data_IF_950410952376
#
_entry.id   IF_950410952376
#
_cell.length_a   1.000
_cell.length_b   1.000
_cell.length_c   1.000
_cell.angle_alpha   90.00
_cell.angle_beta   90.00
_cell.angle_gamma   90.00
#
_symmetry.space_group_name_H-M   'P 1'
#
loop_
_entity.id
_entity.type
_entity.pdbx_description
1 polymer ?
#
# COMPACT_ATOMS: atom_id res chain seq x y z
N UNK A 1 35.63 16.92 -8.06
CA UNK A 1 35.79 15.64 -7.18
C UNK A 1 34.34 15.68 -6.49
N UNK A 2 33.71 14.36 -6.43
CA UNK A 2 32.25 14.88 -5.55
C UNK A 2 33.19 13.66 -4.29
N UNK A 3 32.68 15.30 -3.34
CA UNK A 3 33.54 14.81 -1.79
C UNK A 3 32.17 14.55 -1.10
N UNK A 4 31.63 13.69 -1.62
CA UNK A 4 29.92 13.58 -0.89
C UNK A 4 30.22 12.00 -0.22
N UNK A 5 31.03 10.98 -0.88
CA UNK A 5 31.12 9.37 -0.29
C UNK A 5 32.50 9.22 0.09
N UNK A 6 32.80 8.94 1.09
CA UNK A 6 34.47 8.25 1.23
C UNK A 6 34.46 7.03 1.63
N UNK A 7 35.14 6.20 1.07
CA UNK A 7 35.21 5.14 1.73
C UNK A 7 36.15 4.74 2.87
N UNK A 8 35.73 3.61 3.75
CA UNK A 8 36.49 3.51 5.20
C UNK A 8 37.36 1.98 4.70
N UNK A 9 38.42 2.18 4.72
CA UNK A 9 39.34 0.81 4.73
C UNK A 9 39.89 0.43 5.95
N UNK A 10 40.19 -1.13 5.87
CA UNK A 10 40.94 -1.40 6.57
C UNK A 10 42.57 -1.68 6.57
N UNK A 11 43.09 -1.84 7.65
CA UNK A 11 44.84 -2.22 7.68
C UNK A 11 45.11 -3.26 6.68
N UNK A 12 44.52 -3.44 6.23
CA UNK A 12 45.10 -4.44 4.11
C UNK A 12 44.30 -3.52 3.48
N UNK A 13 44.07 -2.36 3.22
CA UNK A 13 43.39 -1.66 2.61
C UNK A 13 42.57 -1.82 1.87
N UNK A 14 41.39 -3.21 1.97
CA UNK A 14 40.33 -3.70 1.97
C UNK A 14 39.16 -2.56 2.13
N UNK A 15 38.35 -1.84 1.58
CA UNK A 15 37.10 -1.30 1.49
C UNK A 15 36.57 -2.18 2.47
N UNK A 16 36.24 -1.70 3.79
CA UNK A 16 34.98 -2.18 4.56
C UNK A 16 33.76 -1.22 5.30
N UNK A 17 33.90 -0.33 4.36
CA UNK A 17 32.66 0.66 5.02
C UNK A 17 32.70 2.21 3.66
N UNK A 18 31.31 2.80 4.20
CA UNK A 18 31.84 3.89 3.12
C UNK A 18 30.77 4.78 4.34
N UNK A 19 32.34 6.05 4.34
CA UNK A 19 31.39 7.25 4.88
C UNK A 19 30.59 8.35 4.35
N UNK A 20 29.54 8.33 4.80
CA UNK A 20 28.81 9.12 3.75
C UNK A 20 28.70 11.08 4.56
N UNK A 21 28.68 11.95 3.55
CA UNK A 21 27.66 13.11 4.09
C UNK A 21 26.32 13.11 4.61
N UNK A 22 26.42 13.83 6.03
CA UNK A 22 25.07 14.30 6.70
C UNK A 22 24.17 14.43 4.99
N UNK A 23 23.87 15.11 4.31
CA UNK A 23 23.24 15.58 3.74
C UNK A 23 23.08 14.34 2.36
N UNK A 24 24.46 13.52 2.23
CA UNK A 24 24.06 12.58 1.08
C UNK A 24 23.34 11.11 2.15
N UNK A 25 23.46 11.43 3.52
CA UNK A 25 22.81 10.16 4.44
C UNK A 25 21.27 10.47 3.87
N UNK A 26 21.38 11.53 4.23
CA UNK A 26 19.75 12.18 4.52
C UNK A 26 18.95 12.22 2.99
N UNK A 27 19.47 12.20 1.95
CA UNK A 27 18.99 12.45 0.64
C UNK A 27 18.62 10.49 0.32
N UNK A 28 19.40 9.93 0.28
CA UNK A 28 19.40 8.34 0.79
C UNK A 28 18.39 7.91 1.54
N UNK A 29 18.26 8.45 2.50
CA UNK A 29 17.52 7.39 3.43
C UNK A 29 15.49 8.31 3.44
N UNK A 30 16.02 10.03 2.27
CA UNK A 30 14.55 10.46 2.30
C UNK A 30 14.10 10.32 1.08
N UNK A 31 14.36 8.94 0.40
CA UNK A 31 13.65 8.80 -0.68
C UNK A 31 12.04 8.92 0.27
N UNK A 32 11.18 9.45 -0.83
CA UNK A 32 9.76 9.57 -0.06
C UNK A 32 9.69 8.12 -0.21
N UNK A 33 9.16 7.50 1.21
CA UNK A 33 8.34 5.87 0.84
C UNK A 33 7.05 6.41 -0.33
N UNK A 34 7.64 5.34 -0.86
CA UNK A 34 6.18 5.18 -1.97
C UNK A 34 4.86 5.23 -1.09
N UNK A 35 4.53 6.30 -1.74
CA UNK A 35 3.09 6.93 -0.76
C UNK A 35 1.59 5.60 -0.61
N UNK A 36 2.26 4.94 -1.56
CA UNK A 36 1.07 3.45 -2.10
C UNK A 36 1.75 2.79 -0.43
N UNK A 37 2.47 2.50 -0.23
CA UNK A 37 3.36 1.86 0.91
C UNK A 37 2.51 1.78 2.21
N UNK A 38 1.75 0.94 3.17
CA UNK A 38 1.17 1.11 4.28
C UNK A 38 1.97 1.09 5.45
N UNK A 39 3.29 0.97 5.74
CA UNK A 39 4.49 1.26 6.40
C UNK A 39 4.44 1.04 7.57
N UNK A 40 2.77 1.93 8.46
CA UNK A 40 2.16 2.19 9.82
C UNK A 40 1.98 0.57 10.28
N UNK A 41 1.52 -0.53 9.39
CA UNK A 41 0.79 -1.37 9.66
C UNK A 41 1.32 -2.14 10.24
N UNK A 42 1.09 -3.43 10.62
CA UNK A 42 2.05 -4.86 10.59
C UNK A 42 1.20 -6.14 9.70
N UNK A 43 2.17 -7.36 9.87
CA UNK A 43 1.66 -8.12 8.87
C UNK A 43 0.80 -8.54 9.13
N UNK A 44 -0.01 -8.77 10.25
CA UNK A 44 -1.69 -9.15 10.28
C UNK A 44 -2.66 -8.39 10.26
N UNK A 45 -2.08 -7.08 10.23
CA UNK A 45 -3.06 -5.72 9.84
C UNK A 45 -3.19 -5.54 8.13
N UNK A 46 -2.24 -5.97 7.64
CA UNK A 46 -1.66 -5.55 6.15
C UNK A 46 -2.31 -6.79 5.58
N UNK A 47 -2.28 -8.17 6.07
CA UNK A 47 -3.05 -10.07 5.73
C UNK A 47 -4.85 -9.31 5.30
N UNK A 48 -4.73 -9.16 7.00
CA UNK A 48 -6.83 -8.80 7.17
C UNK A 48 -7.41 -7.26 6.42
N UNK A 49 -6.49 -6.32 6.00
CA UNK A 49 -6.85 -5.39 4.85
C UNK A 49 -6.94 -6.07 3.38
N UNK A 50 -5.88 -7.01 3.32
CA UNK A 50 -5.68 -7.34 1.66
C UNK A 50 -6.74 -8.37 1.31
N UNK A 51 -7.25 -8.78 2.37
CA UNK A 51 -9.05 -9.48 2.57
C UNK A 51 -9.78 -8.98 2.68
N UNK A 52 -10.02 -7.89 2.92
CA UNK A 52 -11.32 -6.90 3.22
C UNK A 52 -12.49 -7.06 2.04
N UNK A 53 -13.83 -7.19 2.30
CA UNK A 53 -14.88 -6.75 1.89
C UNK A 53 -15.85 -6.34 2.36
N UNK A 54 -16.84 -5.95 1.89
CA UNK A 54 -18.09 -5.52 2.30
C UNK A 54 -18.35 -6.56 3.49
N UNK A 55 -18.94 -6.20 4.56
CA UNK A 55 -19.85 -6.65 4.80
C UNK A 55 -21.09 -8.19 4.41
N UNK A 56 -21.59 -8.69 4.73
CA UNK A 56 -22.65 -9.72 3.93
C UNK A 56 -23.62 -9.24 3.59
N UNK A 57 -24.21 -8.13 4.69
CA UNK A 57 -25.42 -7.62 4.78
C UNK A 57 -25.13 -6.20 3.81
N UNK A 58 -24.19 -5.56 3.37
CA UNK A 58 -23.71 -4.60 2.35
C UNK A 58 -23.94 -5.04 1.27
N UNK A 59 -23.34 -6.32 1.06
CA UNK A 59 -22.99 -7.17 -0.58
C UNK A 59 -24.31 -7.68 -0.82
N UNK A 60 -25.67 -8.37 0.26
CA UNK A 60 -26.83 -8.32 -0.14
C UNK A 60 -27.09 -7.70 -0.80
N UNK A 61 -27.30 -6.08 0.66
CA UNK A 61 -28.09 -4.85 -0.33
C UNK A 61 -27.45 -4.59 -1.92
N UNK A 62 -26.50 -4.54 -2.02
CA UNK A 62 -25.68 -4.13 -2.94
C UNK A 62 -26.40 -5.07 -4.10
N UNK A 63 -26.86 -6.90 -4.02
CA UNK A 63 -26.59 -7.17 -4.97
C UNK A 63 -28.51 -7.03 -5.25
N UNK A 64 -29.12 -6.84 -4.35
CA UNK A 64 -30.66 -6.78 -4.71
C UNK A 64 -30.37 -5.43 -5.00
N UNK A 65 -29.78 -3.98 -5.33
CA UNK A 65 -30.21 -2.78 -5.55
C UNK A 65 -29.53 -3.10 -6.84
N UNK A 66 -28.18 -3.71 -7.24
CA UNK A 66 -27.72 -4.06 -9.11
C UNK A 66 -29.23 -5.02 -9.51
N UNK A 67 -29.79 -5.86 -9.13
CA UNK A 67 -30.97 -6.44 -9.64
C UNK A 67 -32.36 -5.40 -9.84
N UNK A 68 -32.50 -4.67 -9.03
CA UNK A 68 -33.38 -3.42 -9.26
C UNK A 68 -32.89 -2.63 -10.24
N UNK A 69 -31.49 -2.66 -10.48
CA UNK A 69 -30.92 -1.54 -11.19
C UNK A 69 -31.14 -2.12 -13.03
N UNK A 70 -30.91 -3.45 -13.30
CA UNK A 70 -31.02 -4.07 -14.18
C UNK A 70 -32.51 -4.25 -15.13
N UNK A 71 -33.33 -4.34 -14.14
CA UNK A 71 -34.93 -4.15 -14.31
C UNK A 71 -35.46 -2.95 -14.24
N UNK A 72 -34.79 -1.62 -14.34
CA UNK A 72 -35.00 -0.62 -14.45
C UNK A 72 -35.84 -0.01 -13.56
N UNK A 73 -35.86 -0.71 -11.80
CA UNK A 73 -37.28 -0.58 -11.52
C UNK A 73 -36.16 0.44 -9.80
N UNK A 74 -34.88 1.13 -10.01
CA UNK A 74 -34.09 1.71 -8.84
C UNK A 74 -35.03 2.72 -9.05
N UNK A 75 -35.71 3.17 -7.93
CA UNK A 75 -36.10 4.32 -7.59
C UNK A 75 -34.36 5.67 -6.87
N UNK A 76 -34.74 6.95 -7.20
CA UNK A 76 -33.59 7.58 -7.31
C UNK A 76 -32.80 7.44 -5.87
N UNK A 77 -33.75 7.73 -4.43
CA UNK A 77 -33.04 7.56 -3.12
C UNK A 77 -32.10 6.13 -2.96
N UNK A 78 -32.64 5.39 -3.79
CA UNK A 78 -31.70 3.41 -3.98
C UNK A 78 -30.47 3.92 -4.87
N UNK A 79 -30.65 4.35 -5.93
CA UNK A 79 -29.39 5.04 -6.63
C UNK A 79 -28.34 5.49 -5.88
N UNK A 80 -28.71 6.35 -5.33
CA UNK A 80 -27.76 7.27 -4.30
C UNK A 80 -26.76 6.29 -3.45
N UNK A 81 -27.51 5.21 -2.90
CA UNK A 81 -27.32 4.12 -2.11
C UNK A 81 -26.34 3.04 -2.83
N UNK A 82 -26.88 2.76 -4.08
CA UNK A 82 -25.90 2.07 -5.10
C UNK A 82 -24.42 2.67 -5.22
N UNK A 83 -24.59 4.03 -5.57
CA UNK A 83 -23.56 4.66 -6.04
C UNK A 83 -22.52 4.96 -4.77
N UNK A 84 -23.17 4.95 -3.43
CA UNK A 84 -21.97 4.33 -2.30
C UNK A 84 -21.26 3.24 -1.92
N UNK A 85 -22.50 2.48 -2.29
CA UNK A 85 -21.63 0.99 -2.16
C UNK A 85 -20.97 0.56 -2.58
N UNK A 86 -20.75 1.06 -4.21
CA UNK A 86 -19.90 1.12 -5.75
C UNK A 86 -18.52 1.76 -4.87
N UNK A 87 -18.87 3.34 -4.30
CA UNK A 87 -17.57 3.67 -3.93
C UNK A 87 -16.71 2.76 -3.19
N UNK A 88 -17.66 2.51 -1.98
CA UNK A 88 -17.02 1.60 -0.98
C UNK A 88 -16.44 0.80 -1.49
N UNK A 89 -16.73 -0.39 -2.63
CA UNK A 89 -15.80 -1.33 -3.37
C UNK A 89 -14.87 -0.75 -3.69
N UNK A 90 -14.57 0.46 -4.51
CA UNK A 90 -13.35 0.93 -5.16
C UNK A 90 -12.58 1.49 -3.96
N UNK A 91 -12.90 1.91 -2.85
CA UNK A 91 -12.05 2.33 -2.36
C UNK A 91 -11.11 1.23 -1.21
N UNK A 92 -12.02 -0.21 -1.52
CA UNK A 92 -11.26 -1.52 -0.69
C UNK A 92 -10.46 -1.79 -1.63
N UNK A 93 -10.99 -1.85 -2.96
CA UNK A 93 -10.05 -2.28 -3.79
C UNK A 93 -8.55 -2.03 -3.74
N UNK A 94 -8.61 -0.41 -4.24
CA UNK A 94 -7.35 0.46 -3.40
C UNK A 94 -6.57 -0.22 -2.21
N UNK A 95 -7.58 0.13 -0.91
CA UNK A 95 -6.96 -0.37 -0.15
C UNK A 95 -6.18 -2.11 0.01
N UNK A 96 -6.81 -2.96 -0.65
CA UNK A 96 -6.61 -3.99 -0.87
C UNK A 96 -5.44 -4.27 -1.35
N UNK A 97 -5.26 -3.64 -3.15
CA UNK A 97 -4.14 -3.53 -3.48
C UNK A 97 -2.95 -3.26 -3.01
N UNK A 98 -3.06 -1.78 -2.43
CA UNK A 98 -1.66 -1.18 -1.52
C UNK A 98 -1.33 -2.05 -0.01
N UNK A 99 -2.24 -2.76 0.25
CA UNK A 99 -1.91 -3.35 1.48
C UNK A 99 -1.04 -5.08 0.93
N UNK A 100 -1.39 -5.84 -0.56
CA UNK A 100 -0.75 -6.18 -1.13
C UNK A 100 0.25 -6.35 -1.49
N UNK A 101 0.55 -4.97 -1.94
CA UNK A 101 1.71 -4.30 -2.80
C UNK A 101 2.75 -4.12 -1.41
N UNK A 102 2.18 -3.90 0.24
CA UNK A 102 3.20 -3.77 0.63
C UNK A 102 3.71 -4.65 1.63
N UNK A 103 3.05 -5.90 1.88
CA UNK A 103 3.22 -7.16 2.00
C UNK A 103 4.52 -7.49 0.85
N UNK A 104 4.43 -7.45 -0.65
CA UNK A 104 5.66 -7.87 -1.17
C UNK A 104 6.52 -7.26 -1.15
N UNK A 105 6.28 -5.78 -0.64
CA UNK A 105 7.45 -5.34 -0.36
C UNK A 105 8.79 -5.34 0.60
N UNK A 106 7.59 -6.10 1.94
CA UNK A 106 8.40 -6.97 3.21
C UNK A 106 8.83 -7.81 2.83
N UNK A 107 8.00 -8.91 2.02
CA UNK A 107 9.15 -10.48 1.25
C UNK A 107 10.33 -9.86 0.39
N UNK A 108 9.90 -8.84 -0.23
CA UNK A 108 11.35 -9.07 -0.89
C UNK A 108 12.39 -7.99 0.08
N UNK A 109 12.38 -7.32 0.89
CA UNK A 109 13.16 -6.98 1.57
C UNK A 109 13.81 -7.87 2.42
N UNK A 110 13.07 -8.85 2.64
CA UNK A 110 13.35 -9.71 4.02
C UNK A 110 14.19 -11.22 2.98
N UNK A 111 14.11 -10.86 1.49
CA UNK A 111 14.58 -12.34 0.79
C UNK A 111 15.98 -11.25 0.20
N UNK A 112 16.34 -10.13 0.92
CA UNK A 112 17.26 -9.33 0.06
C UNK A 112 18.73 -9.57 1.20
N UNK A 113 18.17 -10.09 2.43
CA UNK A 113 18.86 -10.04 3.62
C UNK A 113 19.51 -11.42 4.10
#
# INVERSE_FOLDING_TARGET
>A
MNEQMRYITDEAGQRVGVMLDWRAYLQLTNQPADRDLLLNLSQEELQALAKSALSPQEQGRLDDLLEQNAEGQLPPEETIELDNLLTQIDQLNILKTRARYTLQYYNNLASAT
#
